data_IF_584807657129
#
_entry.id   IF_584807657129
#
_cell.length_a   1.000
_cell.length_b   1.000
_cell.length_c   1.000
_cell.angle_alpha   90.00
_cell.angle_beta   90.00
_cell.angle_gamma   90.00
#
_symmetry.space_group_name_H-M   'P 1'
#
loop_
_entity.id
_entity.type
_entity.pdbx_description
1 polymer ?
#
# COMPACT_ATOMS: atom_id res chain seq x y z
N UNK A 1 -1.42 23.24 -15.96
CA UNK A 1 -1.99 23.85 -14.41
C UNK A 1 -1.64 23.38 -13.48
N UNK A 2 -1.04 22.39 -13.23
CA UNK A 2 0.05 22.34 -12.04
C UNK A 2 0.75 23.38 -11.91
N UNK A 3 1.36 23.94 -12.77
CA UNK A 3 2.83 24.83 -12.46
C UNK A 3 2.27 26.26 -12.48
N UNK A 4 1.04 26.83 -12.69
CA UNK A 4 0.60 28.00 -12.21
C UNK A 4 0.06 27.95 -10.71
N UNK A 5 0.05 26.37 -10.01
CA UNK A 5 -0.63 26.60 -8.77
C UNK A 5 0.27 26.34 -7.81
N UNK A 6 1.83 25.80 -8.35
CA UNK A 6 2.87 25.91 -7.50
C UNK A 6 3.15 26.97 -6.59
N UNK A 7 3.13 27.31 -5.23
CA UNK A 7 3.20 28.66 -4.10
C UNK A 7 2.48 29.12 -3.62
N UNK A 8 0.93 29.06 -5.39
CA UNK A 8 0.06 30.19 -4.80
C UNK A 8 -0.77 29.93 -3.42
N UNK A 9 -1.42 31.00 -2.95
CA UNK A 9 -1.90 30.85 -1.82
C UNK A 9 -3.04 29.87 -1.97
N UNK A 10 -3.95 29.48 -2.98
CA UNK A 10 -5.25 29.06 -2.81
C UNK A 10 -4.65 27.30 -2.48
N UNK A 11 -3.24 27.13 -3.75
CA UNK A 11 -2.59 25.81 -3.13
C UNK A 11 -1.99 24.91 -1.84
N UNK A 12 -1.75 26.77 -1.52
CA UNK A 12 -1.27 26.76 0.10
C UNK A 12 -2.48 25.87 1.03
N UNK A 13 -3.33 26.71 0.83
CA UNK A 13 -4.81 26.56 1.91
C UNK A 13 -5.46 25.49 1.68
N UNK A 14 -5.29 24.70 0.69
CA UNK A 14 -5.71 23.39 0.25
C UNK A 14 -4.32 22.59 0.96
N UNK A 15 -3.41 22.43 0.57
CA UNK A 15 -2.54 21.36 1.42
C UNK A 15 -2.91 21.40 2.82
N UNK A 16 -2.48 22.79 3.02
CA UNK A 16 -3.57 23.04 4.63
C UNK A 16 -4.05 22.71 5.57
N UNK A 17 -5.40 22.29 4.39
CA UNK A 17 -6.95 21.62 4.60
C UNK A 17 -6.62 19.91 4.83
N UNK A 18 -6.02 19.58 4.06
CA UNK A 18 -5.48 17.93 3.98
C UNK A 18 -4.73 17.37 5.54
N UNK A 19 -3.97 18.38 5.82
CA UNK A 19 -3.24 18.33 7.13
C UNK A 19 -4.44 18.51 8.37
N UNK A 20 -4.83 19.77 8.04
CA UNK A 20 -5.95 19.70 9.14
C UNK A 20 -6.64 18.40 9.57
N UNK A 21 -7.46 17.67 8.03
CA UNK A 21 -7.85 16.48 8.43
C UNK A 21 -7.14 14.98 8.87
N UNK A 22 -6.03 15.40 8.72
CA UNK A 22 -5.16 14.56 9.71
C UNK A 22 -4.88 14.76 11.34
N UNK A 23 -5.19 16.07 11.30
CA UNK A 23 -4.88 16.03 12.73
C UNK A 23 -3.35 16.24 13.44
N UNK A 24 -3.45 16.09 14.87
CA UNK A 24 -1.95 15.76 15.14
C UNK A 24 -1.36 13.97 15.12
N UNK A 25 -1.93 13.08 14.79
CA UNK A 25 -1.66 12.16 14.19
C UNK A 25 -0.75 12.14 12.58
N UNK A 26 -0.77 13.12 11.77
CA UNK A 26 -0.41 13.54 10.61
C UNK A 26 1.16 13.77 10.46
N UNK A 27 1.91 13.64 9.90
CA UNK A 27 2.90 14.11 9.06
C UNK A 27 2.34 15.49 8.59
N UNK A 28 3.46 16.55 8.67
CA UNK A 28 3.22 17.92 7.66
C UNK A 28 3.21 17.45 5.79
N UNK A 29 2.81 18.02 5.38
CA UNK A 29 2.69 17.89 3.75
C UNK A 29 3.00 19.10 3.26
N UNK A 30 2.78 20.59 3.69
CA UNK A 30 3.18 21.45 3.15
C UNK A 30 4.69 21.60 3.37
N UNK A 31 5.12 21.67 1.78
CA UNK A 31 6.46 21.60 1.18
C UNK A 31 6.25 22.61 0.09
N UNK A 32 7.99 23.33 -0.18
CA UNK A 32 8.08 24.38 -1.61
C UNK A 32 8.03 23.48 -2.55
N UNK A 33 7.09 24.01 -3.87
CA UNK A 33 6.77 23.58 -5.03
C UNK A 33 5.76 22.11 -4.76
N UNK A 34 5.65 21.51 -3.44
CA UNK A 34 4.19 20.96 -3.90
C UNK A 34 2.63 21.06 -4.27
N UNK A 35 2.36 20.31 -5.05
CA UNK A 35 0.69 20.94 -5.40
C UNK A 35 0.11 19.85 -4.82
N UNK A 36 -1.23 20.21 -4.35
CA UNK A 36 -2.56 19.31 -4.62
C UNK A 36 -2.84 18.65 -5.70
N UNK A 37 -3.04 17.77 -6.48
CA UNK A 37 -3.38 17.43 -7.85
C UNK A 37 -4.74 16.98 -8.04
N UNK A 38 -5.07 16.09 -7.13
CA UNK A 38 -6.05 15.41 -6.48
C UNK A 38 -6.49 14.81 -5.27
N UNK A 39 -7.51 14.35 -5.15
CA UNK A 39 -8.56 13.88 -3.97
C UNK A 39 -9.26 13.14 -4.38
N UNK A 40 -9.90 12.06 -3.71
CA UNK A 40 -10.91 11.14 -3.69
C UNK A 40 -10.78 9.99 -2.40
N UNK A 41 -11.77 9.40 -2.96
CA UNK A 41 -12.22 8.02 -2.16
C UNK A 41 -11.98 7.19 -3.10
N UNK A 42 -11.14 5.83 -2.78
CA UNK A 42 -10.95 4.59 -3.96
C UNK A 42 -10.72 3.21 -2.56
N UNK A 43 -11.50 2.39 -3.41
CA UNK A 43 -11.65 0.61 -2.67
C UNK A 43 -10.23 0.18 -2.42
N UNK A 44 -9.83 0.35 -1.44
CA UNK A 44 -8.54 -0.28 -1.27
C UNK A 44 -8.90 -2.25 -0.61
N UNK A 45 -7.89 -2.76 -1.31
CA UNK A 45 -7.65 -4.18 -1.00
C UNK A 45 -6.99 -4.34 0.14
N UNK A 46 -7.81 -4.84 1.16
CA UNK A 46 -6.69 -5.31 2.34
C UNK A 46 -6.41 -7.28 2.45
N UNK A 47 -6.30 -7.14 2.90
CA UNK A 47 -5.69 -9.45 3.47
C UNK A 47 -7.26 -9.55 3.22
N UNK A 48 -8.34 -9.55 3.78
CA UNK A 48 -9.47 -10.52 3.73
C UNK A 48 -10.17 -9.41 3.35
N UNK A 49 -10.48 -8.21 3.13
CA UNK A 49 -11.87 -7.76 2.79
C UNK A 49 -11.64 -6.10 1.74
N UNK A 50 -11.86 -5.30 0.92
CA UNK A 50 -12.01 -4.07 0.75
C UNK A 50 -12.68 -2.96 1.43
N UNK A 51 -11.62 -1.92 1.45
CA UNK A 51 -11.86 -0.44 2.87
C UNK A 51 -11.55 -0.03 2.12
N UNK A 52 -12.75 1.45 2.28
CA UNK A 52 -12.96 2.78 1.58
C UNK A 52 -11.40 3.44 1.95
N UNK A 53 -10.91 4.26 1.48
CA UNK A 53 -9.62 5.23 2.02
C UNK A 53 -9.98 6.22 1.38
N UNK A 54 -9.40 7.23 1.96
CA UNK A 54 -9.30 9.11 1.13
C UNK A 54 -8.11 8.71 0.65
N UNK A 55 -7.87 9.42 -0.35
CA UNK A 55 -6.61 9.35 -1.35
C UNK A 55 -6.24 10.57 -1.39
N UNK A 56 -5.02 11.16 -1.49
CA UNK A 56 -4.36 12.69 -1.91
C UNK A 56 -3.59 12.41 -3.25
N UNK A 57 -3.57 12.86 -4.37
CA UNK A 57 -2.54 12.95 -5.13
C UNK A 57 -2.13 14.11 -4.92
N UNK A 58 -0.49 14.40 -4.68
CA UNK A 58 0.61 15.84 -4.71
C UNK A 58 1.20 15.08 -6.23
N UNK A 59 1.82 16.16 -7.02
CA UNK A 59 3.06 16.17 -7.66
C UNK A 59 3.64 15.35 -7.08
N UNK A 60 4.35 15.10 -5.99
CA UNK A 60 5.35 14.89 -5.99
C UNK A 60 5.42 13.28 -5.10
N UNK A 61 4.01 12.88 -4.46
CA UNK A 61 3.94 12.38 -3.28
C UNK A 61 2.32 11.51 -3.72
N UNK A 62 2.15 10.54 -3.09
CA UNK A 62 0.96 9.82 -3.35
C UNK A 62 0.53 9.46 -1.95
N UNK A 63 -0.98 10.34 -1.32
CA UNK A 63 -0.81 9.85 0.57
C UNK A 63 -1.98 9.58 0.33
N UNK A 64 -2.27 8.26 1.35
CA UNK A 64 -3.77 7.76 1.73
C UNK A 64 -4.32 7.87 3.09
N UNK A 65 -5.22 7.71 3.69
CA UNK A 65 -5.71 7.28 5.38
C UNK A 65 -6.94 6.39 5.25
N UNK A 66 -7.27 6.06 6.57
CA UNK A 66 -8.66 5.62 6.81
C UNK A 66 -9.37 6.87 7.03
N UNK A 67 -10.89 6.52 6.71
CA UNK A 67 -11.83 7.42 6.69
C UNK A 67 -12.45 7.16 8.13
N UNK A 68 -12.56 8.08 8.96
CA UNK A 68 -13.50 8.00 10.37
C UNK A 68 -14.90 8.25 9.90
N UNK A 69 -15.61 8.09 11.39
CA UNK A 69 -17.04 8.34 11.07
C UNK A 69 -17.68 9.61 10.54
N UNK A 70 -16.69 10.44 10.71
CA UNK A 70 -17.38 12.12 10.43
C UNK A 70 -17.09 12.24 8.89
N UNK A 71 -17.25 11.28 7.91
CA UNK A 71 -16.36 11.15 6.73
C UNK A 71 -15.30 12.54 6.48
N UNK A 72 -15.00 13.49 7.55
CA UNK A 72 -14.20 14.86 7.53
C UNK A 72 -12.60 14.72 7.95
N UNK A 73 -12.36 13.45 8.88
CA UNK A 73 -10.78 13.70 9.63
C UNK A 73 -10.94 11.44 9.09
N UNK A 74 -9.09 12.16 9.09
CA UNK A 74 -8.31 10.42 8.60
C UNK A 74 -7.29 10.47 9.68
N UNK A 75 -7.16 8.68 9.48
CA UNK A 75 -5.90 8.70 10.73
C UNK A 75 -5.01 7.79 9.55
N UNK A 76 -4.08 7.33 10.23
CA UNK A 76 -3.06 5.72 9.93
C UNK A 76 -2.49 6.68 8.07
N UNK A 77 -1.99 7.99 8.50
CA UNK A 77 -1.40 8.76 7.21
C UNK A 77 -0.41 7.55 6.83
N UNK A 78 -0.20 7.68 5.20
CA UNK A 78 0.30 6.86 4.43
C UNK A 78 1.36 7.80 3.42
N UNK A 79 2.42 7.86 3.31
CA UNK A 79 3.28 9.29 2.42
C UNK A 79 3.82 8.36 1.62
N UNK A 80 4.06 8.43 -0.06
CA UNK A 80 4.56 7.72 -1.05
C UNK A 80 5.25 8.44 -1.84
N UNK A 81 6.36 8.56 -1.30
CA UNK A 81 7.13 8.84 -2.55
C UNK A 81 7.05 8.68 -4.41
N UNK A 82 6.19 9.40 -5.14
CA UNK A 82 5.79 8.95 -6.12
C UNK A 82 7.13 8.35 -7.39
N UNK A 83 8.42 8.68 -7.06
CA UNK A 83 9.84 8.08 -8.00
C UNK A 83 9.26 6.53 -7.48
N UNK A 84 8.45 6.08 -6.67
CA UNK A 84 8.68 4.36 -5.97
C UNK A 84 7.05 3.85 -6.95
N UNK A 85 6.52 4.89 -7.14
CA UNK A 85 5.11 4.30 -7.89
C UNK A 85 5.08 3.95 -9.16
N UNK A 86 4.77 2.57 -9.42
CA UNK A 86 4.70 1.81 -11.07
C UNK A 86 3.19 1.29 -10.76
N UNK A 87 2.03 1.60 -11.86
CA UNK A 87 1.29 1.72 -11.85
C UNK A 87 0.84 0.04 -12.61
N UNK A 88 -0.19 -0.81 -12.41
CA UNK A 88 -0.65 -1.92 -13.39
C UNK A 88 -2.04 -1.92 -13.32
N UNK A 89 -2.77 -2.22 -14.40
CA UNK A 89 -3.79 -2.48 -15.13
C UNK A 89 -4.16 -3.66 -14.01
N UNK A 90 -5.73 -3.69 -13.90
CA UNK A 90 -6.33 -5.24 -13.25
C UNK A 90 -7.25 -5.14 -14.27
N UNK A 91 -7.80 -6.12 -14.29
CA UNK A 91 -9.02 -6.70 -15.12
C UNK A 91 -9.82 -6.57 -13.93
N UNK A 92 -11.08 -6.61 -14.71
CA UNK A 92 -12.67 -6.59 -13.99
C UNK A 92 -12.58 -8.26 -13.41
N UNK A 93 -13.10 -8.90 -12.39
CA UNK A 93 -13.23 -9.89 -11.83
C UNK A 93 -14.46 -9.67 -10.77
N UNK A 94 -15.86 -10.35 -11.28
CA UNK A 94 -17.39 -10.22 -10.44
C UNK A 94 -17.41 -8.89 -9.90
N UNK A 95 -17.13 -8.47 -8.71
CA UNK A 95 -17.62 -7.17 -8.13
C UNK A 95 -15.98 -6.07 -8.03
N UNK A 96 -15.29 -6.72 -8.06
CA UNK A 96 -14.15 -6.12 -8.25
C UNK A 96 -13.84 -5.59 -9.66
N UNK A 97 -14.33 -4.06 -9.77
CA UNK A 97 -14.21 -3.83 -11.04
C UNK A 97 -13.54 -1.91 -11.56
N UNK A 98 -12.76 -1.97 -12.12
CA UNK A 98 -12.63 -0.41 -12.40
C UNK A 98 -10.58 -0.63 -11.47
N UNK A 99 -10.15 -1.86 -11.80
CA UNK A 99 -8.81 -1.85 -10.37
C UNK A 99 -7.74 -1.27 -10.81
N UNK A 100 -6.77 -1.35 -10.66
CA UNK A 100 -5.58 -1.59 -10.72
C UNK A 100 -4.53 -1.62 -9.71
N UNK A 101 -3.35 -2.09 -9.80
CA UNK A 101 -2.41 -1.83 -8.54
C UNK A 101 -1.46 -0.79 -8.42
N UNK A 102 -1.47 -0.25 -7.39
CA UNK A 102 -0.07 0.71 -7.16
C UNK A 102 0.78 -0.35 -6.75
N UNK A 103 1.94 -0.23 -7.27
CA UNK A 103 2.95 -0.92 -6.68
C UNK A 103 4.39 -0.22 -5.69
N UNK A 104 4.93 -0.11 -5.07
CA UNK A 104 5.71 0.65 -4.50
C UNK A 104 7.01 -0.22 -3.59
N UNK A 105 8.09 0.34 -3.23
CA UNK A 105 9.27 -0.42 -2.69
C UNK A 105 9.02 -1.30 -0.90
N UNK A 106 8.09 -0.17 -0.65
CA UNK A 106 7.41 -1.27 0.92
C UNK A 106 6.59 -1.99 0.87
N UNK A 107 5.21 -1.28 0.14
CA UNK A 107 4.05 -1.93 -0.11
C UNK A 107 2.99 -2.11 -1.40
N UNK A 108 2.95 -2.90 -1.75
CA UNK A 108 1.92 -3.05 -3.27
C UNK A 108 0.20 -3.64 -2.40
N UNK A 109 -0.44 -2.69 -3.32
CA UNK A 109 -1.66 -3.50 -3.02
C UNK A 109 -2.73 -2.65 -4.10
N UNK A 110 -4.01 -3.39 -4.38
CA UNK A 110 -4.84 -3.23 -5.20
C UNK A 110 -5.62 -2.00 -4.87
N UNK A 111 -6.12 -1.16 -5.52
CA UNK A 111 -7.10 -0.30 -5.19
C UNK A 111 -8.19 0.01 -6.86
N UNK A 112 -9.32 0.56 -6.29
CA UNK A 112 -10.99 0.36 -7.02
C UNK A 112 -11.30 1.62 -7.51
N UNK A 113 -12.12 2.44 -8.69
CA UNK A 113 -12.45 3.25 -8.34
C UNK A 113 -14.05 3.16 -8.46
N UNK A 114 -14.64 3.90 -8.28
CA UNK A 114 -16.37 3.75 -8.60
C UNK A 114 -16.70 3.39 -9.69
N UNK A 115 -15.99 4.84 -10.54
CA UNK A 115 -16.42 4.78 -12.27
C UNK A 115 -15.04 4.52 -13.55
N UNK A 116 -14.92 3.74 -14.44
CA UNK A 116 -14.39 3.75 -15.04
C UNK A 116 -13.54 5.22 -15.62
N UNK A 117 -14.15 6.32 -15.43
CA UNK A 117 -13.36 7.25 -15.89
C UNK A 117 -12.84 7.65 -14.50
N UNK A 118 -13.00 7.58 -13.17
CA UNK A 118 -12.44 7.56 -12.58
C UNK A 118 -10.58 7.35 -11.84
N UNK A 119 -11.09 5.87 -12.43
CA UNK A 119 -9.95 5.17 -12.94
C UNK A 119 -9.12 5.41 -13.65
N UNK A 120 -9.52 5.98 -14.98
CA UNK A 120 -8.65 6.57 -15.82
C UNK A 120 -8.30 7.44 -15.09
N UNK A 121 -8.36 8.31 -14.78
CA UNK A 121 -8.24 9.90 -14.69
C UNK A 121 -7.16 9.79 -13.33
N UNK A 122 -7.04 8.80 -12.71
CA UNK A 122 -6.15 8.44 -11.02
C UNK A 122 -4.79 8.09 -11.91
N UNK A 123 -4.93 7.26 -12.37
CA UNK A 123 -3.79 6.33 -13.17
C UNK A 123 -3.10 7.15 -14.04
N UNK A 124 -3.83 7.94 -15.11
CA UNK A 124 -3.65 9.61 -15.97
C UNK A 124 -2.43 10.31 -15.14
N UNK A 125 -3.51 11.04 -14.13
CA UNK A 125 -2.62 12.07 -13.20
C UNK A 125 -1.30 11.13 -12.04
N UNK A 126 -1.61 10.56 -11.91
CA UNK A 126 -0.56 9.31 -11.53
C UNK A 126 1.16 9.75 -12.24
N UNK A 127 0.41 8.53 -13.02
CA UNK A 127 1.42 8.82 -13.98
C UNK A 127 2.35 10.06 -15.24
N UNK A 128 1.12 10.94 -14.77
CA UNK A 128 1.91 12.14 -15.51
C UNK A 128 2.84 12.79 -14.23
N UNK A 129 2.37 12.53 -12.97
CA UNK A 129 3.49 13.28 -11.73
C UNK A 129 4.54 12.67 -12.00
N UNK A 130 4.79 11.13 -12.08
CA UNK A 130 5.82 10.42 -12.01
C UNK A 130 6.81 10.57 -13.00
N UNK A 131 5.93 10.94 -14.24
CA UNK A 131 7.11 11.21 -15.67
C UNK A 131 7.47 12.77 -15.10
N UNK A 132 6.64 13.63 -14.68
CA UNK A 132 7.41 14.85 -14.22
C UNK A 132 8.44 14.76 -14.04
N UNK A 133 8.10 14.05 -12.78
CA UNK A 133 9.64 13.88 -12.03
C UNK A 133 10.91 13.60 -12.27
N UNK A 134 10.61 12.30 -13.12
CA UNK A 134 11.69 11.56 -13.63
C UNK A 134 12.18 12.02 -14.44
N UNK A 135 11.58 13.25 -15.34
CA UNK A 135 12.16 14.24 -16.48
C UNK A 135 13.02 15.38 -16.42
N UNK A 136 12.00 15.90 -15.45
CA UNK A 136 12.53 17.52 -14.81
C UNK A 136 13.37 17.18 -13.66
N UNK A 137 13.31 16.42 -12.89
CA UNK A 137 13.58 16.16 -11.20
C UNK A 137 15.23 14.81 -11.65
N UNK A 138 15.86 14.14 -12.95
CA UNK A 138 16.86 14.31 -12.49
C UNK A 138 16.42 12.33 -12.33
N UNK A 139 15.56 12.30 -11.35
CA UNK A 139 15.29 10.87 -10.63
C UNK A 139 15.73 9.73 -11.73
N UNK A 140 15.55 8.55 -10.99
CA UNK A 140 15.57 7.25 -11.79
C UNK A 140 14.39 6.73 -11.39
N UNK A 141 13.96 5.88 -12.15
CA UNK A 141 12.10 4.99 -11.41
C UNK A 141 13.17 4.14 -10.51
N UNK A 142 12.37 3.15 -9.76
CA UNK A 142 12.34 2.21 -8.80
C UNK A 142 12.08 1.18 -10.07
N UNK A 143 13.24 0.19 -9.47
CA UNK A 143 13.32 -0.81 -10.13
C UNK A 143 12.77 -2.22 -9.43
N UNK A 144 12.43 -1.86 -8.06
CA UNK A 144 12.31 -3.13 -7.29
C UNK A 144 10.73 -2.61 -6.12
N UNK A 145 10.29 -3.47 -6.37
CA UNK A 145 8.97 -3.04 -5.48
C UNK A 145 8.45 -4.22 -5.22
N UNK A 146 8.07 -4.04 -3.89
CA UNK A 146 7.03 -5.15 -2.59
C UNK A 146 6.15 -5.88 -3.76
N UNK A 147 6.48 -7.81 -2.70
CA UNK A 147 5.34 -8.12 -3.56
C UNK A 147 4.10 -7.56 -3.37
N UNK A 148 3.19 -7.84 -4.25
CA UNK A 148 1.94 -7.90 -4.21
C UNK A 148 1.09 -8.99 -3.18
N UNK A 149 0.05 -9.02 -1.54
CA UNK A 149 0.08 -10.15 -1.36
C UNK A 149 -1.21 -10.57 -2.12
N UNK A 150 -0.94 -11.59 -2.19
CA UNK A 150 -2.33 -12.82 -2.68
C UNK A 150 -3.62 -12.20 -1.60
N UNK A 151 -4.82 -12.25 -1.75
CA UNK A 151 -5.83 -12.00 -0.60
C UNK A 151 -6.24 -13.16 0.07
N UNK A 152 -6.44 -13.63 1.70
CA UNK A 152 -7.03 -14.63 2.19
C UNK A 152 -7.87 -15.64 1.39
N UNK A 153 -8.87 -14.70 0.63
CA UNK A 153 -10.01 -15.87 0.41
C UNK A 153 -9.50 -15.98 -1.32
N UNK A 154 -8.61 -15.66 -1.46
CA UNK A 154 -8.25 -16.04 -2.68
C UNK A 154 -7.17 -17.65 -3.19
N UNK A 155 -6.90 -17.84 -1.29
CA UNK A 155 -5.87 -19.07 -0.90
C UNK A 155 -6.66 -20.01 -0.39
N UNK A 156 -7.58 -20.71 -0.34
CA UNK A 156 -8.00 -21.41 0.30
C UNK A 156 -6.97 -23.01 0.92
N UNK A 157 -5.60 -22.92 -0.20
CA UNK A 157 -4.49 -24.06 0.48
C UNK A 157 -3.22 -23.17 0.46
N UNK A 158 -2.72 -23.80 1.02
CA UNK A 158 -0.95 -22.92 1.36
C UNK A 158 -0.15 -23.04 -0.05
N UNK A 159 0.24 -22.08 -0.57
CA UNK A 159 0.55 -22.19 -1.88
C UNK A 159 1.71 -22.32 -2.32
N UNK A 160 3.13 -22.98 -0.96
CA UNK A 160 4.30 -23.37 -1.13
C UNK A 160 3.80 -24.78 -1.31
N UNK A 161 3.25 -25.60 -0.59
CA UNK A 161 3.23 -27.25 -0.44
C UNK A 161 1.89 -27.44 -1.20
N UNK A 162 1.15 -26.64 -1.60
CA UNK A 162 -0.35 -27.31 -1.84
C UNK A 162 -1.07 -28.25 -1.53
N UNK A 163 -0.57 -28.89 0.29
CA UNK A 163 -0.85 -30.28 0.88
C UNK A 163 -2.27 -29.67 2.16
N UNK A 164 -1.71 -28.37 2.54
CA UNK A 164 -2.37 -28.08 3.83
C UNK A 164 -3.51 -26.98 3.18
N UNK A 165 -4.44 -27.42 3.74
CA UNK A 165 -5.69 -26.53 3.69
C UNK A 165 -5.76 -25.79 4.89
N UNK A 166 -6.34 -24.24 4.47
CA UNK A 166 -6.33 -22.89 5.93
C UNK A 166 -7.73 -23.30 6.15
N UNK A 167 -7.98 -23.35 7.51
CA UNK A 167 -8.96 -23.20 8.03
C UNK A 167 -8.94 -22.06 9.57
N UNK A 168 -9.71 -22.29 10.53
CA UNK A 168 -9.61 -21.34 11.46
C UNK A 168 -8.42 -21.46 12.48
N UNK A 169 -8.36 -22.92 12.94
CA UNK A 169 -7.29 -23.39 13.14
C UNK A 169 -5.77 -23.35 12.28
N UNK A 170 -6.00 -23.46 11.18
CA UNK A 170 -4.84 -23.70 10.24
C UNK A 170 -4.54 -22.12 9.72
N UNK A 171 -3.88 -21.77 10.25
CA UNK A 171 -4.11 -20.23 10.18
C UNK A 171 -3.40 -19.78 8.74
N UNK A 172 -3.35 -18.99 8.30
CA UNK A 172 -2.65 -18.23 6.82
C UNK A 172 -1.45 -17.46 7.77
N UNK A 173 -0.59 -17.59 6.79
CA UNK A 173 0.48 -16.53 6.87
C UNK A 173 0.99 -16.10 5.43
N UNK A 174 1.45 -14.51 4.99
CA UNK A 174 1.79 -14.05 4.30
C UNK A 174 3.44 -14.41 4.14
N UNK A 175 4.10 -14.70 3.31
CA UNK A 175 6.17 -14.62 2.63
C UNK A 175 5.77 -12.83 2.55
N UNK A 176 6.42 -12.14 3.53
CA UNK A 176 6.85 -10.77 3.06
C UNK A 176 7.57 -10.44 1.82
N UNK A 177 8.76 -11.79 1.15
CA UNK A 177 9.40 -11.39 0.01
C UNK A 177 8.49 -11.85 -1.10
N UNK A 178 7.36 -12.59 -1.57
CA UNK A 178 6.80 -13.09 -2.47
C UNK A 178 5.26 -12.94 -2.47
N UNK A 179 4.64 -12.44 -1.37
CA UNK A 179 3.16 -12.12 -1.31
C UNK A 179 2.32 -13.31 -1.13
N UNK A 180 3.05 -14.79 -1.43
CA UNK A 180 1.92 -16.19 -1.22
C UNK A 180 1.35 -16.00 -0.04
N UNK A 181 0.41 -16.52 0.32
CA UNK A 181 -0.61 -17.36 1.39
C UNK A 181 0.38 -18.66 1.92
N UNK A 182 0.70 -19.19 2.79
CA UNK A 182 1.72 -20.26 3.28
C UNK A 182 1.36 -20.57 4.74
N UNK A 183 1.30 -21.95 4.56
CA UNK A 183 1.03 -22.70 6.39
C UNK A 183 2.57 -22.09 7.39
N UNK A 184 2.37 -22.63 8.27
CA UNK A 184 3.62 -22.09 9.53
C UNK A 184 4.73 -23.06 9.08
N UNK A 185 4.41 -24.17 8.78
CA UNK A 185 5.55 -25.18 8.22
C UNK A 185 6.72 -25.03 7.10
N UNK A 186 6.02 -24.02 6.26
CA UNK A 186 6.48 -23.93 4.70
C UNK A 186 6.90 -22.44 5.39
N UNK A 187 6.81 -21.57 6.17
CA UNK A 187 7.31 -20.43 6.40
C UNK A 187 8.14 -20.38 7.96
N UNK A 188 9.02 -21.31 8.31
CA UNK A 188 9.89 -21.12 9.42
C UNK A 188 10.95 -20.27 9.41
N UNK A 189 10.95 -19.66 8.53
CA UNK A 189 12.14 -18.60 9.08
C UNK A 189 11.72 -16.99 9.02
N UNK A 190 12.84 -16.15 9.39
CA UNK A 190 12.15 -14.93 8.91
C UNK A 190 13.69 -14.06 8.21
N UNK A 191 13.51 -12.98 7.55
CA UNK A 191 14.59 -12.55 6.55
C UNK A 191 14.69 -11.06 6.80
N UNK A 192 15.39 -10.33 6.61
CA UNK A 192 15.17 -8.40 6.07
C UNK A 192 15.06 -8.29 4.80
N UNK A 193 13.87 -8.50 4.04
CA UNK A 193 13.72 -8.12 2.81
C UNK A 193 13.99 -6.67 2.48
N UNK A 194 14.95 -6.13 1.83
CA UNK A 194 15.28 -4.68 1.57
C UNK A 194 13.94 -4.08 0.95
N UNK A 195 14.02 -2.72 1.47
CA UNK A 195 12.67 -2.09 1.39
C UNK A 195 11.42 -1.97 1.87
N UNK A 196 11.02 -2.97 2.24
CA UNK A 196 10.05 -4.21 2.97
C UNK A 196 10.12 -3.61 4.41
N UNK A 197 11.39 -4.10 4.97
CA UNK A 197 11.10 -3.84 6.71
C UNK A 197 12.37 -3.75 6.81
N UNK A 198 12.85 -2.73 8.24
CA UNK A 198 13.93 -2.71 8.71
C UNK A 198 13.91 -4.06 9.76
N UNK A 199 13.32 -4.89 10.40
CA UNK A 199 13.27 -5.50 10.64
C UNK A 199 12.78 -7.19 10.43
N UNK A 200 13.53 -7.96 10.47
CA UNK A 200 13.16 -9.28 10.02
C UNK A 200 11.91 -9.60 9.92
N UNK A 201 11.26 -10.25 8.76
CA UNK A 201 10.00 -10.57 8.68
C UNK A 201 9.80 -12.02 8.07
N UNK A 202 8.77 -12.57 8.44
CA UNK A 202 8.23 -13.74 7.79
C UNK A 202 8.23 -14.10 6.65
N UNK A 203 9.36 -14.71 6.08
CA UNK A 203 9.28 -15.69 4.94
C UNK A 203 9.16 -16.85 4.93
N UNK A 204 8.51 -17.96 3.02
CA UNK A 204 8.53 -18.95 3.25
C UNK A 204 9.72 -19.42 2.60
N UNK A 205 9.90 -20.66 2.94
CA UNK A 205 11.52 -21.25 3.03
C UNK A 205 11.91 -21.06 1.64
N UNK A 206 10.99 -21.45 0.78
CA UNK A 206 11.93 -21.13 -0.56
C UNK A 206 12.71 -19.89 -0.62
N UNK A 207 11.90 -18.75 -0.61
CA UNK A 207 12.56 -17.27 0.01
C UNK A 207 13.47 -17.06 1.17
N UNK A 208 13.65 -17.76 1.76
CA UNK A 208 14.55 -17.64 2.89
C UNK A 208 15.53 -18.47 1.97
N UNK A 209 15.40 -19.85 1.27
CA UNK A 209 16.80 -19.94 0.67
C UNK A 209 17.45 -19.38 -0.52
N UNK A 210 16.94 -18.84 -1.21
CA UNK A 210 17.25 -17.70 -2.32
C UNK A 210 17.33 -16.66 -1.98
N UNK A 211 16.92 -15.86 -0.56
CA UNK A 211 17.99 -14.77 0.26
C UNK A 211 19.04 -15.01 0.75
N UNK A 212 19.39 -16.03 1.85
CA UNK A 212 20.25 -16.58 2.15
C UNK A 212 21.68 -17.18 1.22
N UNK A 213 21.34 -17.39 0.31
CA UNK A 213 22.36 -18.03 -0.83
C UNK A 213 22.70 -16.78 -2.05
N UNK A 214 22.44 -15.99 -2.01
CA UNK A 214 23.10 -14.99 -2.49
C UNK A 214 24.56 -13.51 -2.44
N UNK A 215 24.85 -14.22 -1.26
CA UNK A 215 26.36 -12.79 -1.69
C UNK A 215 26.59 -12.55 0.13
N UNK A 216 28.04 -11.60 0.65
CA UNK A 216 28.36 -11.91 1.83
C UNK A 216 28.28 -11.45 2.73
N UNK A 217 28.18 -11.57 3.98
CA UNK A 217 28.01 -11.68 5.76
C UNK A 217 27.30 -10.16 5.84
N UNK A 218 26.12 -10.49 6.63
CA UNK A 218 26.62 -10.83 8.29
C UNK A 218 25.90 -11.87 8.71
N UNK A 219 26.51 -13.09 9.57
CA UNK A 219 26.55 -13.97 10.16
C UNK A 219 25.70 -13.52 11.69
N UNK A 220 24.94 -13.38 11.89
CA UNK A 220 24.90 -13.27 13.26
C UNK A 220 24.07 -14.86 13.64
N UNK A 221 25.07 -15.46 14.20
CA UNK A 221 24.65 -17.06 14.83
C UNK A 221 24.10 -16.24 16.11
N UNK A 222 22.67 -16.46 16.49
CA UNK A 222 21.81 -16.50 17.12
C UNK A 222 21.25 -17.77 17.27
N UNK A 223 21.35 -18.77 18.31
CA UNK A 223 21.01 -19.91 18.55
C UNK A 223 19.45 -19.69 18.94
N UNK A 224 18.47 -21.03 19.37
CA UNK A 224 16.91 -20.78 19.39
C UNK A 224 16.67 -20.61 21.15
N UNK A 225 16.38 -18.86 20.80
CA UNK A 225 15.81 -18.36 21.59
C UNK A 225 14.15 -18.50 21.68
N UNK A 226 13.77 -19.45 22.74
CA UNK A 226 12.40 -19.43 23.10
C UNK A 226 11.53 -18.65 23.02
N UNK A 227 10.43 -18.69 21.99
CA UNK A 227 9.04 -18.22 21.94
C UNK A 227 8.68 -17.40 23.23
N UNK A 228 8.91 -16.31 22.69
CA UNK A 228 8.33 -15.09 23.16
C UNK A 228 7.37 -14.44 21.90
N UNK A 229 5.96 -14.74 22.20
CA UNK A 229 4.80 -14.20 21.48
C UNK A 229 4.61 -12.45 21.33
N UNK A 230 5.30 -11.89 20.67
CA UNK A 230 4.83 -10.48 20.40
C UNK A 230 4.61 -10.18 18.96
N UNK A 231 3.45 -10.79 18.39
CA UNK A 231 2.72 -10.55 17.32
C UNK A 231 2.29 -9.23 17.21
N UNK A 232 3.05 -8.06 17.14
CA UNK A 232 2.74 -6.76 16.84
C UNK A 232 1.53 -7.31 15.42
N UNK A 233 0.59 -7.56 15.24
CA UNK A 233 -0.81 -7.49 15.07
C UNK A 233 -1.38 -6.30 14.99
N UNK A 234 -1.21 -5.45 13.90
CA UNK A 234 -1.86 -3.86 13.79
C UNK A 234 -3.35 -5.18 13.85
N UNK A 235 -4.09 -4.92 15.10
CA UNK A 235 -5.34 -5.63 15.79
C UNK A 235 -5.94 -4.44 14.84
N UNK A 236 -7.16 -4.19 13.30
CA UNK A 236 -7.93 -3.70 13.26
C UNK A 236 -9.10 -3.78 13.76
N UNK A 237 -9.52 -3.35 15.09
CA UNK A 237 -10.79 -3.98 15.74
C UNK A 237 -11.88 -3.66 14.41
N UNK A 238 -12.52 -4.65 14.89
CA UNK A 238 -14.29 -4.91 14.43
C UNK A 238 -14.91 -3.72 14.84
N UNK A 239 -14.48 -2.93 13.60
CA UNK A 239 -16.24 -2.07 13.22
C UNK A 239 -17.30 -2.17 12.48
N UNK A 240 -18.37 -1.96 13.15
CA UNK A 240 -19.96 -2.37 12.49
C UNK A 240 -20.12 -2.37 11.29
N UNK A 241 -20.40 -3.26 10.17
CA UNK A 241 -21.07 -2.71 9.01
C UNK A 241 -21.90 -1.50 8.17
N UNK A 242 -21.29 -0.29 8.03
CA UNK A 242 -21.75 0.59 7.56
C UNK A 242 -22.02 0.50 5.72
N UNK A 243 -22.89 0.68 5.36
CA UNK A 243 -23.33 1.04 3.74
C UNK A 243 -22.84 1.58 3.45
N UNK A 244 -21.50 1.82 2.58
CA UNK A 244 -20.97 2.99 2.01
C UNK A 244 -21.79 3.38 0.82
N UNK A 245 -22.43 4.52 1.00
CA UNK A 245 -22.97 5.28 -0.25
C UNK A 245 -21.52 5.72 -1.27
N UNK A 246 -21.89 5.69 -2.27
CA UNK A 246 -20.10 5.54 -3.55
C UNK A 246 -20.13 6.80 -4.06
N UNK A 247 -20.87 7.84 -3.58
CA UNK A 247 -21.45 8.66 -4.37
C UNK A 247 -19.99 10.49 -4.13
N UNK A 248 -19.38 9.85 -3.89
CA UNK A 248 -17.99 10.64 -3.55
C UNK A 248 -17.09 10.87 -5.04
N UNK A 249 -17.59 11.46 -5.72
CA UNK A 249 -16.36 11.80 -6.76
C UNK A 249 -14.99 12.16 -6.70
N UNK A 250 -14.53 11.74 -7.68
CA UNK A 250 -12.96 12.36 -7.32
C UNK A 250 -12.66 13.79 -7.77
N UNK A 251 -11.87 14.29 -7.44
CA UNK A 251 -11.51 15.77 -7.77
C UNK A 251 -10.24 16.22 -8.02
N UNK A 252 -9.57 15.95 -9.07
CA UNK A 252 -8.42 16.62 -10.19
C UNK A 252 -8.46 18.40 -10.42
N UNK A 253 -7.54 18.73 -10.71
CA UNK A 253 -7.41 19.67 -11.03
C UNK A 253 -6.56 19.89 -12.28
#
# INVERSE_FOLDING_TARGET
>A
MVDRLVNSEVNNRRVANVEACFGSSGQPLAVYGRVLVGEGVLTKMCRKKTKPRQFFLFNDILVYGNILISKKRFNKQHIIPLEEVQLEDLKNDGDLQNGWLIKTRSKSFAVYAATATEKKEWMLHIERCVNDILTKGGKKPATEHAAVWTPDNDASVCMHCQKTEFTIIQRRHHCRACGNVVCAACSTHTYRVPGVSKRPVRVCDSCFSKLSGGGPFHNESGSPKQRTTNESSESEEEEKNDQYDHQVSCIFL
#
